data_IF_594322341870
#
_entry.id   IF_594322341870
#
_cell.length_a   1.000
_cell.length_b   1.000
_cell.length_c   1.000
_cell.angle_alpha   90.00
_cell.angle_beta   90.00
_cell.angle_gamma   90.00
#
_symmetry.space_group_name_H-M   'P 1'
#
loop_
_entity.id
_entity.type
_entity.pdbx_description
1 polymer ?
#
# COMPACT_ATOMS: atom_id res chain seq x y z
N UNK A 1 -1.38 20.46 3.03
CA UNK A 1 -0.28 20.86 2.63
C UNK A 1 -0.16 20.51 0.94
N UNK A 2 0.01 21.80 0.25
CA UNK A 2 -0.12 21.36 -1.24
C UNK A 2 1.98 20.66 -1.58
N UNK A 3 2.21 19.91 -1.85
CA UNK A 3 3.34 19.18 -2.19
C UNK A 3 4.03 20.77 -2.83
N UNK A 4 5.06 20.97 -2.95
CA UNK A 4 5.88 22.17 -3.42
C UNK A 4 5.91 21.38 -4.89
N UNK A 5 5.32 22.36 -6.19
CA UNK A 5 5.86 22.24 -7.78
C UNK A 5 7.51 21.19 -7.42
N UNK A 6 8.19 21.78 -7.03
CA UNK A 6 9.71 21.23 -7.27
C UNK A 6 9.20 19.40 -6.42
N UNK A 7 8.62 19.17 -5.47
CA UNK A 7 8.94 17.91 -5.15
C UNK A 7 8.01 16.98 -5.64
N UNK A 8 7.16 17.78 -6.57
CA UNK A 8 6.04 16.93 -7.40
C UNK A 8 7.19 16.57 -8.31
N UNK A 9 7.60 17.43 -9.59
CA UNK A 9 8.71 17.51 -10.64
C UNK A 9 9.75 16.62 -10.27
N UNK A 10 9.83 16.43 -8.82
CA UNK A 10 11.35 15.32 -8.70
C UNK A 10 10.70 13.97 -8.34
N UNK A 11 9.22 14.06 -8.03
CA UNK A 11 8.27 12.36 -7.65
C UNK A 11 8.12 11.79 -9.39
N UNK A 12 7.81 12.87 -10.33
CA UNK A 12 7.67 12.51 -11.64
C UNK A 12 8.57 12.17 -12.51
N UNK A 13 9.84 13.34 -12.08
CA UNK A 13 11.33 12.43 -12.66
C UNK A 13 11.73 10.73 -12.38
N UNK A 14 11.47 10.92 -10.92
CA UNK A 14 11.84 9.53 -10.55
C UNK A 14 10.92 8.42 -11.18
N UNK A 15 9.48 8.71 -11.40
CA UNK A 15 8.44 7.54 -11.90
C UNK A 15 9.03 7.66 -13.45
N UNK A 16 9.54 8.22 -14.11
CA UNK A 16 9.92 8.58 -15.78
C UNK A 16 11.24 7.79 -15.88
N UNK A 17 12.21 7.79 -15.04
CA UNK A 17 13.09 7.20 -14.83
C UNK A 17 13.16 5.28 -14.37
N UNK A 18 12.01 5.01 -13.49
CA UNK A 18 11.66 3.99 -13.45
C UNK A 18 10.99 3.22 -14.56
N UNK A 19 10.26 3.78 -15.17
CA UNK A 19 9.33 3.19 -16.49
C UNK A 19 11.07 3.45 -17.51
N UNK A 20 11.87 4.04 -17.77
CA UNK A 20 12.90 3.87 -18.51
C UNK A 20 13.43 2.66 -18.46
N UNK A 21 14.18 2.73 -16.99
CA UNK A 21 14.47 1.35 -16.72
C UNK A 21 13.97 0.05 -16.83
N UNK A 22 12.74 0.28 -16.72
CA UNK A 22 11.84 -1.15 -17.04
C UNK A 22 12.16 -1.78 -18.27
N UNK A 23 11.41 -0.36 -19.13
CA UNK A 23 11.45 -0.42 -20.90
C UNK A 23 12.79 -1.04 -21.29
N UNK A 24 14.16 -0.63 -20.95
CA UNK A 24 15.19 -0.84 -21.46
C UNK A 24 15.86 -2.36 -21.35
N UNK A 25 15.43 -2.87 -20.09
CA UNK A 25 15.41 -3.81 -19.54
C UNK A 25 14.52 -5.26 -19.64
N UNK A 26 13.32 -4.82 -19.92
CA UNK A 26 12.67 -5.40 -20.78
C UNK A 26 13.19 -5.97 -22.39
N UNK A 27 13.05 -4.67 -22.89
CA UNK A 27 13.72 -4.93 -24.30
C UNK A 27 15.24 -5.91 -24.30
N UNK A 28 16.22 -5.18 -23.22
CA UNK A 28 17.36 -6.19 -23.24
C UNK A 28 16.68 -7.75 -23.03
N UNK A 29 16.32 -8.38 -22.24
CA UNK A 29 16.13 -9.73 -21.98
C UNK A 29 14.92 -10.19 -23.34
N UNK A 30 14.11 -9.98 -23.66
CA UNK A 30 12.91 -10.29 -24.76
C UNK A 30 14.45 -10.36 -26.10
N UNK A 31 15.60 -9.96 -25.94
CA UNK A 31 16.41 -10.55 -26.93
C UNK A 31 17.33 -12.04 -26.82
N UNK A 32 17.01 -12.24 -25.11
CA UNK A 32 17.46 -13.32 -24.66
C UNK A 32 16.63 -14.52 -24.63
N UNK A 33 15.46 -14.53 -24.80
CA UNK A 33 14.35 -15.38 -24.16
C UNK A 33 13.20 -15.35 -25.63
N UNK A 34 12.92 -16.51 -25.62
CA UNK A 34 11.66 -17.12 -26.55
C UNK A 34 10.52 -16.97 -26.73
N UNK A 35 10.22 -15.93 -25.58
CA UNK A 35 8.93 -15.46 -24.91
C UNK A 35 9.19 -13.99 -24.58
N UNK A 36 7.76 -13.30 -24.40
CA UNK A 36 7.56 -11.96 -24.37
C UNK A 36 8.02 -11.62 -22.52
N UNK A 37 8.94 -11.22 -22.52
CA UNK A 37 9.08 -10.10 -21.36
C UNK A 37 8.78 -8.67 -21.15
N UNK A 38 7.51 -8.47 -20.09
CA UNK A 38 7.19 -7.25 -20.35
C UNK A 38 7.67 -6.02 -18.89
N UNK A 39 7.45 -5.21 -18.77
CA UNK A 39 7.79 -4.28 -18.04
C UNK A 39 7.21 -4.76 -16.63
N UNK A 40 6.03 -5.51 -16.30
CA UNK A 40 5.73 -6.30 -15.36
C UNK A 40 6.36 -7.37 -14.64
N UNK A 41 7.25 -8.16 -15.50
CA UNK A 41 7.79 -9.52 -15.43
C UNK A 41 9.35 -8.71 -14.77
N UNK A 42 10.04 -7.51 -14.96
CA UNK A 42 10.88 -6.84 -14.76
C UNK A 42 10.85 -6.00 -13.40
N UNK A 43 9.83 -5.38 -13.15
CA UNK A 43 8.96 -5.18 -12.19
C UNK A 43 9.27 -5.88 -10.92
N UNK A 44 8.20 -7.61 -11.32
CA UNK A 44 8.00 -8.58 -10.25
C UNK A 44 9.13 -9.23 -9.55
N UNK A 45 10.50 -9.24 -10.85
CA UNK A 45 11.61 -9.99 -10.52
C UNK A 45 12.10 -9.24 -9.68
N UNK A 46 12.42 -8.13 -9.92
CA UNK A 46 13.01 -7.04 -8.93
C UNK A 46 12.75 -6.75 -7.73
N UNK A 47 11.05 -6.70 -7.98
CA UNK A 47 10.52 -6.99 -6.32
C UNK A 47 11.31 -8.36 -5.29
N UNK A 48 11.08 -9.32 -6.07
CA UNK A 48 11.32 -10.44 -5.76
C UNK A 48 12.93 -10.72 -5.00
N UNK A 49 13.71 -9.67 -5.89
CA UNK A 49 15.17 -9.79 -5.76
C UNK A 49 15.57 -8.94 -4.46
N UNK A 50 14.89 -7.82 -4.15
CA UNK A 50 15.13 -6.60 -3.55
C UNK A 50 13.84 -6.63 -2.09
N UNK A 51 13.42 -7.51 -2.29
CA UNK A 51 11.79 -6.98 -1.57
C UNK A 51 12.74 -7.28 0.32
N UNK A 52 13.63 -8.48 0.57
CA UNK A 52 14.38 -8.70 1.91
C UNK A 52 15.69 -7.40 2.25
N UNK A 53 16.31 -7.11 1.47
CA UNK A 53 17.56 -6.05 1.28
C UNK A 53 16.38 -4.62 1.76
N UNK A 54 15.38 -4.40 0.68
CA UNK A 54 15.56 -3.20 0.94
C UNK A 54 13.82 -3.22 2.22
N UNK A 55 13.28 -4.49 3.22
CA UNK A 55 12.43 -4.62 3.88
C UNK A 55 10.84 -4.13 3.11
N UNK A 56 10.42 -3.94 2.14
CA UNK A 56 9.32 -3.95 1.67
C UNK A 56 8.49 -4.81 1.80
N UNK A 57 7.26 -4.44 1.57
CA UNK A 57 6.06 -4.95 2.94
C UNK A 57 5.13 -5.18 1.60
N UNK A 58 5.28 -4.80 0.34
CA UNK A 58 4.00 -4.88 -0.93
C UNK A 58 5.31 -4.28 -2.66
N UNK A 59 4.82 -5.14 -3.09
CA UNK A 59 5.19 -4.52 -4.35
C UNK A 59 5.27 -2.92 -4.95
N UNK A 60 4.79 -2.44 -4.37
CA UNK A 60 4.96 -0.99 -4.63
C UNK A 60 5.79 -0.38 -3.62
N UNK A 61 6.01 -0.64 -2.91
CA UNK A 61 6.83 0.04 -2.30
C UNK A 61 8.46 -0.08 -3.24
N UNK A 62 8.54 -0.55 -4.20
CA UNK A 62 9.89 -0.78 -5.14
C UNK A 62 10.05 0.72 -5.50
N UNK A 63 8.58 1.25 -5.61
CA UNK A 63 9.23 2.38 -6.34
C UNK A 63 9.89 3.55 -5.60
N UNK A 64 9.89 3.41 -4.22
CA UNK A 64 10.79 4.34 -3.33
C UNK A 64 11.97 3.84 -3.45
N UNK A 65 12.51 2.59 -3.94
CA UNK A 65 13.53 2.21 -3.97
C UNK A 65 14.11 2.99 -5.17
N UNK A 66 15.50 3.31 -5.10
CA UNK A 66 16.51 4.08 -5.90
C UNK A 66 17.58 2.72 -6.65
N UNK A 67 17.60 2.69 -7.91
CA UNK A 67 17.98 1.41 -8.58
C UNK A 67 18.49 2.00 -9.88
N UNK A 68 19.85 1.72 -10.19
CA UNK A 68 20.39 2.21 -11.43
C UNK A 68 20.00 1.21 -12.27
N UNK A 69 20.18 1.09 -13.85
CA UNK A 69 20.02 0.51 -14.60
C UNK A 69 21.18 -1.10 -14.40
N UNK A 70 22.19 -0.85 -14.55
CA UNK A 70 23.06 -1.89 -13.95
C UNK A 70 23.27 -2.49 -13.36
N UNK A 71 22.87 -2.03 -11.97
CA UNK A 71 22.32 -2.84 -11.23
C UNK A 71 20.79 -3.70 -11.14
N UNK A 72 20.20 -2.89 -11.55
CA UNK A 72 18.96 -3.73 -12.06
C UNK A 72 19.47 -4.60 -12.99
N UNK A 73 20.07 -4.58 -13.80
CA UNK A 73 20.61 -5.62 -15.25
C UNK A 73 21.15 -6.94 -14.57
N UNK A 74 22.22 -6.32 -13.83
CA UNK A 74 22.92 -7.50 -13.05
C UNK A 74 22.20 -8.29 -11.77
N UNK A 75 21.19 -8.11 -11.21
CA UNK A 75 20.49 -8.49 -10.35
C UNK A 75 19.28 -9.56 -11.65
N UNK A 76 18.82 -8.64 -12.59
CA UNK A 76 18.51 -9.53 -13.27
C UNK A 76 18.65 -10.69 -14.18
N UNK A 77 20.26 -10.44 -14.38
CA UNK A 77 21.14 -11.52 -15.41
C UNK A 77 21.25 -13.23 -14.83
N UNK A 78 20.77 -12.62 -13.64
CA UNK A 78 20.55 -14.53 -12.57
C UNK A 78 19.59 -14.99 -11.98
N UNK A 79 18.47 -14.34 -12.54
CA UNK A 79 16.73 -14.14 -12.26
C UNK A 79 16.38 -15.25 -12.87
N UNK A 80 15.61 -16.39 -13.06
CA UNK A 80 15.09 -16.73 -13.57
C UNK A 80 13.74 -16.40 -13.86
N UNK A 81 13.33 -16.03 -14.99
CA UNK A 81 11.77 -15.29 -15.37
C UNK A 81 10.65 -16.45 -15.19
N UNK A 82 10.88 -18.24 -15.19
CA UNK A 82 10.13 -18.97 -15.45
C UNK A 82 9.16 -18.77 -13.99
N UNK A 83 9.80 -18.53 -13.07
CA UNK A 83 8.98 -18.54 -11.89
C UNK A 83 8.12 -17.30 -11.67
N UNK A 84 8.05 -16.54 -12.35
CA UNK A 84 6.50 -14.70 -12.83
C UNK A 84 5.97 -16.02 -13.75
N UNK A 85 6.44 -16.65 -14.78
CA UNK A 85 5.38 -17.23 -15.75
C UNK A 85 4.55 -18.30 -15.34
N UNK A 86 5.49 -19.02 -14.66
CA UNK A 86 4.33 -19.87 -13.71
C UNK A 86 3.77 -19.97 -12.86
N UNK A 87 2.52 -18.81 -12.35
CA UNK A 87 1.92 -18.40 -11.24
C UNK A 87 0.76 -19.40 -11.54
N UNK A 88 0.92 -20.38 -10.32
CA UNK A 88 -0.47 -20.84 -9.88
C UNK A 88 -1.33 -20.18 -9.33
N UNK A 89 -2.42 -20.14 -9.42
CA UNK A 89 -3.29 -19.02 -9.12
C UNK A 89 -4.72 -20.37 -8.08
N UNK A 90 -4.37 -19.66 -6.73
CA UNK A 90 -5.54 -20.30 -5.72
C UNK A 90 -6.52 -19.45 -5.10
N UNK A 91 -6.99 -20.25 -4.66
CA UNK A 91 -8.43 -20.00 -4.02
C UNK A 91 -8.08 -19.11 -2.98
N UNK A 92 -8.81 -17.53 -2.75
CA UNK A 92 -8.73 -16.76 -1.49
C UNK A 92 -8.97 -18.03 -0.18
N UNK A 93 -9.77 -18.82 -0.04
CA UNK A 93 -9.59 -19.63 0.92
C UNK A 93 -8.40 -20.71 1.74
N UNK A 94 -7.32 -20.47 1.18
CA UNK A 94 -6.09 -21.33 0.99
C UNK A 94 -5.79 -20.08 2.53
N UNK A 95 -5.98 -18.93 2.50
CA UNK A 95 -5.08 -18.50 3.09
C UNK A 95 -6.30 -18.18 4.85
N UNK A 96 -5.47 -18.43 5.81
CA UNK A 96 -6.27 -17.86 6.37
C UNK A 96 -6.34 -16.49 6.75
N UNK A 97 -8.05 -15.83 6.79
CA UNK A 97 -8.27 -14.56 6.83
C UNK A 97 -7.42 -13.39 7.05
N UNK A 98 -6.31 -13.85 8.71
CA UNK A 98 -5.69 -13.22 9.44
C UNK A 98 -4.52 -13.16 8.66
N UNK A 99 -4.19 -13.67 7.65
CA UNK A 99 -2.51 -13.53 6.64
C UNK A 99 -3.11 -12.63 5.64
N UNK A 100 -4.33 -12.12 5.22
CA UNK A 100 -4.62 -11.76 4.02
C UNK A 100 -4.01 -10.40 4.45
N UNK A 101 -3.57 -9.53 3.42
CA UNK A 101 -2.63 -8.04 3.74
C UNK A 101 -3.96 -7.16 4.19
N UNK A 102 -3.45 -6.40 5.18
CA UNK A 102 -4.30 -5.33 5.91
C UNK A 102 -5.63 -4.92 5.48
N UNK A 103 -6.54 -5.25 5.25
CA UNK A 103 -7.84 -4.48 4.79
C UNK A 103 -7.94 -3.10 4.69
N UNK A 104 -8.02 -2.15 3.79
CA UNK A 104 -7.79 -0.71 4.07
C UNK A 104 -9.17 -0.59 3.47
N UNK A 105 -10.16 -0.19 4.15
CA UNK A 105 -11.72 -0.16 3.95
C UNK A 105 -11.79 1.59 3.74
N UNK A 106 -11.72 2.11 2.61
CA UNK A 106 -12.75 3.79 2.20
C UNK A 106 -13.61 4.01 2.28
N UNK A 107 -13.92 4.78 3.22
CA UNK A 107 -15.73 5.45 3.54
C UNK A 107 -15.50 6.67 3.28
N UNK A 108 -16.46 7.11 2.98
CA UNK A 108 -16.78 8.78 2.60
C UNK A 108 -17.98 9.40 3.18
N UNK A 109 -17.32 10.07 4.00
CA UNK A 109 -18.35 10.91 5.34
C UNK A 109 -18.03 12.55 5.24
N UNK A 110 -19.29 13.32 4.71
CA UNK A 110 -18.94 14.69 4.31
C UNK A 110 -18.37 15.06 3.49
N UNK A 111 -17.62 14.35 2.50
CA UNK A 111 -17.01 14.48 1.55
C UNK A 111 -15.29 14.06 1.92
N UNK A 112 -15.21 13.99 3.37
CA UNK A 112 -13.85 13.24 4.16
C UNK A 112 -13.71 11.74 3.24
N UNK A 113 -12.68 11.69 2.80
CA UNK A 113 -12.18 9.69 2.86
C UNK A 113 -11.43 9.10 4.23
N UNK A 114 -11.83 7.76 4.82
CA UNK A 114 -11.57 7.60 5.91
C UNK A 114 -11.17 5.99 5.25
N UNK A 115 -10.13 5.71 5.53
CA UNK A 115 -9.46 4.30 5.51
C UNK A 115 -9.66 3.59 7.08
N UNK A 116 -10.24 2.60 6.96
CA UNK A 116 -10.17 2.13 8.15
C UNK A 116 -8.87 0.84 8.53
N UNK A 117 -8.50 0.85 9.35
CA UNK A 117 -6.96 -0.04 9.38
C UNK A 117 -7.63 -0.93 10.54
N UNK A 118 -7.52 -2.29 10.45
CA UNK A 118 -8.48 -3.61 11.32
C UNK A 118 -7.01 -4.07 12.24
N UNK A 119 -6.04 -4.15 11.95
CA UNK A 119 -5.13 -4.61 12.47
C UNK A 119 -3.47 -3.75 11.99
N UNK A 120 -3.48 -3.04 12.28
CA UNK A 120 -2.03 -1.74 12.34
C UNK A 120 -1.18 -2.71 13.54
N UNK A 121 -0.15 -2.56 12.91
CA UNK A 121 1.09 -2.85 13.43
C UNK A 121 1.30 -1.34 14.73
N UNK A 122 1.12 -0.43 13.71
CA UNK A 122 1.16 1.18 15.09
C UNK A 122 -0.73 1.31 15.47
N UNK A 123 -0.83 0.30 16.56
CA UNK A 123 -1.77 0.42 17.08
C UNK A 123 -2.13 2.12 17.68
N UNK A 124 -1.89 2.95 17.56
CA UNK A 124 -2.24 4.00 18.22
C UNK A 124 -3.24 4.75 17.40
N UNK A 125 -4.50 5.44 17.54
CA UNK A 125 -5.30 5.10 19.44
C UNK A 125 -5.40 3.79 19.73
N UNK A 126 -6.24 3.03 18.90
CA UNK A 126 -6.42 1.74 19.25
C UNK A 126 -6.92 1.41 18.01
N UNK A 127 -6.98 -0.10 17.45
CA UNK A 127 -7.68 -0.78 16.48
C UNK A 127 -8.84 -1.76 16.80
N UNK A 128 -10.05 -1.63 15.88
CA UNK A 128 -9.60 -0.82 14.46
C UNK A 128 -9.68 0.95 14.62
N UNK A 129 -8.92 1.45 13.93
CA UNK A 129 -8.96 3.29 13.87
C UNK A 129 -9.44 3.05 12.53
N UNK A 130 -9.62 4.76 12.18
CA UNK A 130 -10.13 4.88 10.97
C UNK A 130 -9.13 6.32 10.56
N UNK A 131 -8.55 6.49 9.38
CA UNK A 131 -7.33 6.99 9.02
C UNK A 131 -8.28 8.45 7.94
N UNK A 132 -8.46 9.60 8.25
CA UNK A 132 -8.51 10.79 7.13
C UNK A 132 -7.25 11.16 6.20
N UNK A 133 -7.53 10.71 5.02
CA UNK A 133 -6.35 10.61 4.37
C UNK A 133 -5.91 12.47 3.93
N UNK A 134 -6.50 13.31 3.18
CA UNK A 134 -7.13 14.64 3.21
C UNK A 134 -5.62 15.24 4.49
N UNK A 135 -5.82 15.43 5.65
CA UNK A 135 -5.32 15.98 6.99
C UNK A 135 -4.03 15.40 7.59
N UNK A 136 -4.04 13.81 6.90
CA UNK A 136 -3.52 12.81 8.17
C UNK A 136 -3.80 12.92 9.54
N UNK A 137 -5.52 12.86 9.44
CA UNK A 137 -5.89 12.84 11.33
C UNK A 137 -6.28 11.15 11.01
N UNK A 138 -6.02 10.37 12.73
CA UNK A 138 -6.66 8.90 13.08
C UNK A 138 -7.27 9.63 14.13
N UNK A 139 -8.80 8.89 13.64
CA UNK A 139 -9.73 8.58 14.59
C UNK A 139 -9.61 7.31 15.35
N UNK A 140 -9.94 7.44 16.17
CA UNK A 140 -10.63 6.30 17.66
C UNK A 140 -12.18 5.81 17.41
N UNK A 141 -12.15 4.99 16.49
CA UNK A 141 -13.65 4.60 16.24
C UNK A 141 -13.77 4.18 17.49
N UNK A 142 -13.83 3.37 18.88
CA UNK A 142 -14.30 3.69 20.14
C UNK A 142 -15.11 4.87 20.90
N UNK A 143 -14.22 6.00 20.53
CA UNK A 143 -14.29 7.01 21.31
C UNK A 143 -14.64 8.70 21.03
N UNK A 144 -14.18 8.45 19.51
CA UNK A 144 -14.51 9.49 18.62
C UNK A 144 -13.70 10.38 18.64
N UNK A 145 -12.10 10.32 19.34
CA UNK A 145 -11.40 11.13 19.59
C UNK A 145 -9.90 11.22 18.36
N UNK A 146 -10.17 12.37 17.38
CA UNK A 146 -9.14 12.39 16.66
C UNK A 146 -7.65 12.98 17.23
N UNK A 147 -6.92 12.13 16.67
CA UNK A 147 -5.50 12.75 16.41
C UNK A 147 -4.55 13.07 15.08
N UNK A 148 -3.55 13.87 15.34
CA UNK A 148 -2.33 13.81 14.42
C UNK A 148 -1.01 13.56 15.14
N UNK A 149 -0.51 12.55 14.44
CA UNK A 149 0.46 11.45 14.79
C UNK A 149 -0.21 11.09 16.14
N UNK A 150 0.40 11.58 17.33
CA UNK A 150 0.06 11.06 18.79
C UNK A 150 -0.69 12.06 19.17
N UNK A 151 -1.00 12.96 18.65
CA UNK A 151 -1.42 14.89 19.72
C UNK A 151 -3.02 14.72 19.20
N UNK A 152 -3.37 14.59 20.40
CA UNK A 152 -5.04 14.80 20.53
C UNK A 152 -5.43 15.94 19.92
N UNK A 153 -6.40 16.37 18.74
CA UNK A 153 -6.71 17.35 18.88
C UNK A 153 -8.01 17.75 18.57
N UNK A 154 -9.08 17.08 18.51
CA UNK A 154 -11.03 16.65 19.27
C UNK A 154 -11.18 15.91 18.71
N UNK A 155 -12.70 15.81 19.40
CA UNK A 155 -13.79 14.94 19.52
C UNK A 155 -14.50 14.73 18.83
N UNK A 156 -14.94 14.17 17.28
CA UNK A 156 -16.09 13.96 16.73
C UNK A 156 -17.64 13.85 17.95
N UNK A 157 -18.35 14.30 16.84
CA UNK A 157 -20.13 14.14 17.28
C UNK A 157 -20.22 12.77 17.19
N UNK A 158 -20.80 12.85 18.32
CA UNK A 158 -21.33 11.12 18.17
C UNK A 158 -22.34 11.09 17.00
N UNK A 159 -23.52 11.84 16.60
CA UNK A 159 -23.60 10.96 15.65
C UNK A 159 -22.98 10.79 14.22
N UNK A 160 -21.74 11.49 14.13
CA UNK A 160 -20.84 11.64 12.89
C UNK A 160 -20.13 9.99 12.99
N UNK A 161 -19.58 10.45 14.20
CA UNK A 161 -18.71 8.66 14.78
C UNK A 161 -20.28 7.69 14.63
N UNK A 162 -21.77 7.85 15.20
CA UNK A 162 -21.87 6.92 14.43
C UNK A 162 -22.24 6.07 13.36
N UNK A 163 -22.40 7.33 12.23
CA UNK A 163 -22.25 6.67 10.85
C UNK A 163 -20.84 6.46 10.21
N UNK A 164 -19.90 6.70 10.63
CA UNK A 164 -18.84 6.38 10.42
C UNK A 164 -18.55 5.09 10.61
N UNK A 165 -19.26 4.50 11.75
CA UNK A 165 -18.64 3.04 12.01
C UNK A 165 -20.33 2.35 11.72
N UNK A 166 -21.12 2.91 11.43
CA UNK A 166 -22.05 2.35 10.40
C UNK A 166 -21.51 1.81 9.05
N UNK A 167 -20.99 2.74 8.31
CA UNK A 167 -20.22 2.49 6.88
C UNK A 167 -19.18 1.67 6.99
N UNK A 168 -18.68 1.38 8.52
CA UNK A 168 -17.12 0.48 9.21
C UNK A 168 -18.21 -1.10 8.54
N UNK A 169 -18.70 -0.80 9.85
CA UNK A 169 -19.57 -2.37 9.90
C UNK A 169 -19.88 -2.88 8.86
N UNK A 170 -20.72 -2.62 7.93
CA UNK A 170 -21.13 -3.09 6.71
C UNK A 170 -19.93 -3.30 6.03
N UNK A 171 -18.87 -3.28 6.29
CA UNK A 171 -17.21 -3.64 5.08
C UNK A 171 -16.75 -4.35 6.04
N UNK A 172 -16.45 -4.16 7.15
CA UNK A 172 -15.51 -5.29 8.21
C UNK A 172 -16.41 -6.32 8.80
N UNK A 173 -17.49 -6.74 8.88
CA UNK A 173 -18.28 -7.72 8.99
C UNK A 173 -18.22 -7.93 11.19
N UNK A 174 -18.95 -6.49 10.80
CA UNK A 174 -19.33 -6.01 12.47
C UNK A 174 -17.66 -6.28 13.41
N UNK A 175 -16.59 -6.18 13.07
CA UNK A 175 -15.82 -6.49 13.64
C UNK A 175 -15.08 -5.07 14.31
N UNK A 176 -15.89 -4.47 14.97
CA UNK A 176 -15.39 -2.87 15.20
C UNK A 176 -15.76 -3.08 17.18
N UNK A 177 -14.68 -2.02 17.66
CA UNK A 177 -14.62 -1.92 19.29
C UNK A 177 -15.71 -1.67 19.93
N UNK A 178 -16.02 -2.06 21.08
CA UNK A 178 -16.93 -1.52 22.14
C UNK A 178 -17.06 -0.03 21.87
N UNK A 179 -17.98 0.74 22.15
CA UNK A 179 -18.62 2.17 21.71
C UNK A 179 -17.92 2.75 23.74
N UNK A 180 -17.04 3.32 23.44
CA UNK A 180 -16.97 4.17 24.74
C UNK A 180 -17.07 5.66 25.41
N UNK A 181 -18.39 5.62 24.93
CA UNK A 181 -19.07 6.93 24.95
C UNK A 181 -20.33 7.36 25.58
#
# INVERSE_FOLDING_TARGET
MKKDENQINKELKQIEKWYEIQESLAVHFNSLYSWTIGREHIFEGLYLLLADKYELEWPGDLWDVHIEYEEALKLLSEFDFNIILNKIETDIEIFPKDFLIQYKVRIKSKGLIWIIHKNDVDSFPSNPHAHQLDNNIKLDLSNGKCYKRKQYMYTIKKKDLLKIREAAANRIENNLPLLMI
#
